data_IF_751182675825
#
_entry.id   IF_751182675825
#
_cell.length_a   1.000
_cell.length_b   1.000
_cell.length_c   1.000
_cell.angle_alpha   90.00
_cell.angle_beta   90.00
_cell.angle_gamma   90.00
#
_symmetry.space_group_name_H-M   'P 1'
#
loop_
_entity.id
_entity.type
_entity.pdbx_description
1 polymer ?
#
# COMPACT_ATOMS: atom_id res chain seq x y z
N UNK A 1 -54.40 -27.94 -0.65
CA UNK A 1 -53.97 -27.42 -1.31
C UNK A 1 -53.83 -25.83 -0.97
N UNK A 2 -54.79 -25.06 -0.69
CA UNK A 2 -55.40 -23.64 -0.41
C UNK A 2 -54.57 -23.43 1.09
N UNK A 3 -54.71 -23.95 2.21
CA UNK A 3 -53.58 -23.87 2.81
C UNK A 3 -52.31 -23.65 2.90
N UNK A 4 -51.67 -24.26 2.55
CA UNK A 4 -50.16 -24.41 2.24
C UNK A 4 -49.76 -22.67 1.35
N UNK A 5 -50.75 -22.61 0.52
CA UNK A 5 -50.65 -21.42 -0.34
C UNK A 5 -51.22 -19.92 0.86
N UNK A 6 -51.74 -20.15 1.58
CA UNK A 6 -52.16 -19.12 2.40
C UNK A 6 -51.19 -19.15 3.43
N UNK A 7 -50.34 -19.93 3.76
CA UNK A 7 -49.17 -19.95 4.81
C UNK A 7 -48.14 -19.18 4.06
N UNK A 8 -48.02 -19.83 3.29
CA UNK A 8 -46.72 -19.05 1.60
C UNK A 8 -46.88 -17.72 1.64
N UNK A 9 -48.15 -16.97 1.34
CA UNK A 9 -48.42 -15.50 0.86
C UNK A 9 -48.16 -15.01 2.74
N UNK A 10 -48.57 -15.49 3.69
CA UNK A 10 -48.27 -14.74 5.26
C UNK A 10 -46.86 -14.17 5.42
N UNK A 11 -46.26 -15.64 5.31
CA UNK A 11 -44.42 -15.99 5.14
C UNK A 11 -43.78 -14.58 4.17
N UNK A 12 -44.28 -14.43 3.19
CA UNK A 12 -43.81 -13.20 1.94
C UNK A 12 -43.90 -12.38 2.46
N UNK A 13 -45.46 -11.62 2.95
CA UNK A 13 -45.78 -11.20 3.19
C UNK A 13 -45.52 -10.35 4.89
N UNK A 14 -44.80 -11.22 5.80
CA UNK A 14 -44.18 -10.99 7.10
C UNK A 14 -42.67 -10.56 6.70
N UNK A 15 -41.83 -11.36 5.67
CA UNK A 15 -40.51 -11.25 5.35
C UNK A 15 -40.24 -9.67 4.35
N UNK A 16 -41.41 -9.65 3.72
CA UNK A 16 -41.67 -7.98 2.73
C UNK A 16 -41.38 -7.08 3.77
N UNK A 17 -42.33 -7.30 5.18
CA UNK A 17 -42.54 -6.36 6.04
C UNK A 17 -41.44 -5.97 6.82
N UNK A 18 -41.02 -7.03 7.25
CA UNK A 18 -40.11 -7.30 7.88
C UNK A 18 -38.47 -6.10 7.07
N UNK A 19 -38.25 -6.65 5.85
CA UNK A 19 -37.44 -5.99 5.28
C UNK A 19 -37.28 -4.39 5.12
N UNK A 20 -39.15 -3.91 4.82
CA UNK A 20 -39.15 -2.51 4.59
C UNK A 20 -38.96 -2.08 6.39
N UNK A 21 -38.82 -2.43 7.48
CA UNK A 21 -38.83 -2.29 8.54
C UNK A 21 -37.21 -1.59 8.82
N UNK A 22 -36.06 -2.79 7.92
CA UNK A 22 -35.18 -2.98 8.59
C UNK A 22 -34.39 -1.53 7.72
N UNK A 23 -35.27 -1.50 6.03
CA UNK A 23 -34.68 -0.24 5.26
C UNK A 23 -35.17 1.26 6.08
N UNK A 24 -36.07 1.35 6.64
CA UNK A 24 -36.42 2.36 7.35
C UNK A 24 -35.59 2.98 8.56
N UNK A 25 -35.25 1.57 9.57
CA UNK A 25 -34.18 1.62 10.35
C UNK A 25 -33.00 2.13 9.71
N UNK A 26 -32.26 1.56 8.41
CA UNK A 26 -31.39 2.41 7.72
C UNK A 26 -31.12 3.11 7.40
N UNK A 27 -32.63 3.91 6.74
CA UNK A 27 -32.65 5.00 6.37
C UNK A 27 -32.36 6.17 7.54
N UNK A 28 -33.10 6.03 8.45
CA UNK A 28 -33.44 6.84 10.04
C UNK A 28 -32.44 6.84 10.77
N UNK A 29 -31.74 5.96 10.48
CA UNK A 29 -29.84 5.96 10.96
C UNK A 29 -28.62 6.82 10.14
N UNK A 30 -29.46 7.18 8.57
CA UNK A 30 -28.52 7.76 7.76
C UNK A 30 -28.74 9.47 8.03
N UNK A 31 -30.10 9.44 8.68
CA UNK A 31 -30.85 11.17 9.12
C UNK A 31 -29.91 11.99 10.03
N UNK A 32 -29.16 12.40 9.90
CA UNK A 32 -28.30 13.67 10.24
C UNK A 32 -28.75 14.29 9.88
N UNK A 33 -29.20 15.86 11.00
CA UNK A 33 -29.47 17.32 10.27
C UNK A 33 -28.75 17.52 9.29
N UNK A 34 -29.28 18.50 8.42
CA UNK A 34 -28.50 18.51 6.79
C UNK A 34 -27.47 19.49 7.08
N UNK A 35 -27.28 20.07 8.07
CA UNK A 35 -26.51 20.92 8.60
C UNK A 35 -25.03 20.24 9.39
N UNK A 36 -25.15 19.21 9.82
CA UNK A 36 -24.55 17.91 10.27
C UNK A 36 -23.69 17.65 9.40
N UNK A 37 -24.59 16.86 8.13
CA UNK A 37 -24.15 16.25 6.70
C UNK A 37 -22.87 17.44 6.15
N UNK A 38 -23.46 18.37 6.18
CA UNK A 38 -22.62 19.76 5.35
C UNK A 38 -20.90 19.86 6.29
N UNK A 39 -21.24 19.56 7.15
CA UNK A 39 -19.96 20.12 7.84
C UNK A 39 -19.07 19.00 8.02
N UNK A 40 -19.89 17.34 8.24
CA UNK A 40 -18.61 16.36 8.12
C UNK A 40 -17.83 16.08 6.63
N UNK A 41 -18.90 16.52 5.48
CA UNK A 41 -18.59 17.04 3.85
C UNK A 41 -17.49 17.91 4.07
N UNK A 42 -17.41 18.95 4.27
CA UNK A 42 -16.52 20.06 4.62
C UNK A 42 -15.38 19.87 5.26
N UNK A 43 -15.09 19.07 6.69
CA UNK A 43 -14.21 18.43 7.57
C UNK A 43 -13.56 17.47 6.42
N UNK A 44 -14.39 16.49 6.18
CA UNK A 44 -13.50 15.08 4.82
C UNK A 44 -13.00 16.14 3.79
N UNK A 45 -13.24 16.54 3.31
CA UNK A 45 -12.64 18.01 2.17
C UNK A 45 -11.06 19.03 2.68
N UNK A 46 -11.61 18.93 3.80
CA UNK A 46 -10.34 19.97 4.34
C UNK A 46 -9.26 18.60 4.74
N UNK A 47 -9.57 17.80 5.35
CA UNK A 47 -8.84 16.97 5.84
C UNK A 47 -8.30 16.20 4.85
N UNK A 48 -8.58 15.85 3.55
CA UNK A 48 -8.08 15.26 2.34
C UNK A 48 -7.01 16.37 1.52
N UNK A 49 -7.53 17.63 1.60
CA UNK A 49 -6.37 18.97 1.24
C UNK A 49 -5.28 18.78 1.75
N UNK A 50 -5.83 18.83 3.63
CA UNK A 50 -4.25 18.87 4.36
C UNK A 50 -3.67 17.44 3.86
N UNK A 51 -3.98 16.27 4.04
CA UNK A 51 -3.47 14.82 3.20
C UNK A 51 -2.73 15.05 2.42
N UNK A 52 -2.85 15.71 1.51
CA UNK A 52 -2.36 15.77 0.36
C UNK A 52 -1.00 16.68 0.25
N UNK A 53 -1.23 17.88 1.09
CA UNK A 53 -0.28 18.70 1.32
C UNK A 53 1.09 18.14 2.26
N UNK A 54 0.37 17.19 3.31
CA UNK A 54 1.36 16.20 4.11
C UNK A 54 2.52 15.45 3.30
N UNK A 55 1.43 14.82 2.48
CA UNK A 55 2.79 14.02 1.39
C UNK A 55 3.39 14.50 0.69
N UNK A 56 3.29 15.53 0.01
CA UNK A 56 3.80 16.33 -0.78
C UNK A 56 4.69 16.88 0.12
N UNK A 57 4.73 17.58 1.29
CA UNK A 57 5.97 17.65 2.25
C UNK A 57 6.45 16.68 2.91
N UNK A 58 6.24 15.65 2.82
CA UNK A 58 7.15 14.39 3.59
C UNK A 58 7.65 13.79 2.53
N UNK A 59 7.31 13.72 0.93
CA UNK A 59 8.10 13.41 -0.09
C UNK A 59 9.38 14.17 -0.51
N UNK A 60 8.57 15.71 -0.47
CA UNK A 60 9.80 17.19 -0.92
C UNK A 60 10.99 16.84 0.43
N UNK A 61 10.60 15.84 1.87
CA UNK A 61 11.55 15.80 2.75
C UNK A 61 11.66 17.04 3.48
N UNK A 62 10.54 18.16 3.46
CA UNK A 62 10.05 19.80 4.34
C UNK A 62 9.30 18.85 5.70
N UNK A 63 8.78 17.97 5.55
CA UNK A 63 8.51 17.42 6.96
C UNK A 63 8.98 15.95 7.36
N UNK A 64 9.90 16.35 8.22
CA UNK A 64 10.83 15.34 8.68
C UNK A 64 10.74 14.65 9.73
N UNK A 65 11.29 13.50 10.28
CA UNK A 65 10.98 12.68 11.97
C UNK A 65 9.76 12.67 12.81
N UNK A 66 9.16 12.22 11.36
CA UNK A 66 7.18 11.94 12.32
C UNK A 66 7.64 10.82 12.47
N UNK A 67 6.78 10.74 13.94
CA UNK A 67 6.35 8.87 14.38
C UNK A 67 5.18 8.23 13.92
N UNK A 68 4.27 8.58 13.37
CA UNK A 68 2.67 8.39 12.81
C UNK A 68 2.34 9.23 12.12
N UNK A 69 1.94 8.75 10.53
CA UNK A 69 0.86 9.44 9.66
C UNK A 69 -0.38 10.21 10.53
N UNK A 70 -0.39 11.75 10.60
CA UNK A 70 -1.58 12.53 11.38
C UNK A 70 -2.74 11.70 10.77
N UNK A 71 -3.51 11.35 12.18
CA UNK A 71 -5.06 10.78 12.05
C UNK A 71 -5.52 11.31 10.77
N UNK A 72 -5.84 12.35 10.72
CA UNK A 72 -6.39 13.35 9.64
C UNK A 72 -6.16 13.01 8.35
N UNK A 73 -5.11 12.29 8.07
CA UNK A 73 -4.29 11.63 6.82
C UNK A 73 -4.60 10.71 6.18
N UNK A 74 -5.39 10.08 7.43
CA UNK A 74 -6.02 8.79 7.00
C UNK A 74 -6.53 8.01 5.57
N UNK A 75 -7.91 9.10 5.79
CA UNK A 75 -8.50 8.67 3.93
C UNK A 75 -7.58 9.58 3.29
N UNK A 76 -7.17 10.26 3.20
CA UNK A 76 -6.10 10.67 1.80
C UNK A 76 -4.93 9.45 1.51
N UNK A 77 -4.47 9.00 2.67
CA UNK A 77 -3.23 7.88 2.35
C UNK A 77 -4.31 6.56 1.55
N UNK A 78 -5.16 5.90 2.12
CA UNK A 78 -5.97 4.70 2.01
C UNK A 78 -6.37 5.57 0.57
N UNK A 79 -6.89 6.23 -0.43
CA UNK A 79 -7.27 6.71 -1.47
C UNK A 79 -5.75 6.47 -1.91
N UNK A 80 -4.97 7.04 -1.79
CA UNK A 80 -3.52 7.60 -2.20
C UNK A 80 -3.20 5.85 -2.49
N UNK A 81 -3.18 5.01 -1.48
CA UNK A 81 -1.68 3.64 -1.51
C UNK A 81 -3.19 2.86 -2.00
N UNK A 82 -4.84 2.49 -2.72
CA UNK A 82 -5.52 1.95 -3.20
C UNK A 82 -6.05 2.17 -4.04
N UNK A 83 -6.45 3.34 -4.70
CA UNK A 83 -6.78 4.00 -6.15
C UNK A 83 -6.19 4.45 -7.19
N UNK A 84 -4.72 3.63 -6.95
CA UNK A 84 -4.40 3.96 -8.53
C UNK A 84 -3.03 4.83 -8.69
N UNK A 85 -2.83 5.81 -8.06
CA UNK A 85 -2.26 6.75 -7.66
C UNK A 85 -0.62 7.01 -7.37
N UNK A 86 -0.74 5.73 -6.37
CA UNK A 86 0.35 5.53 -5.83
C UNK A 86 1.56 4.86 -6.93
N UNK A 87 0.55 3.66 -7.27
CA UNK A 87 1.14 2.87 -8.67
C UNK A 87 1.73 3.91 -9.96
N UNK A 88 1.36 5.12 -10.10
CA UNK A 88 1.13 5.88 -11.43
C UNK A 88 1.95 6.77 -10.63
N UNK A 89 2.65 7.19 -9.50
CA UNK A 89 3.57 8.00 -8.95
C UNK A 89 5.02 7.24 -9.50
N UNK A 90 4.45 5.77 -8.94
CA UNK A 90 6.05 5.08 -8.99
C UNK A 90 6.17 4.18 -10.10
N UNK A 91 5.45 4.07 -11.08
CA UNK A 91 5.53 3.88 -12.64
C UNK A 91 6.48 5.00 -13.44
N UNK A 92 5.96 6.37 -13.19
CA UNK A 92 6.61 7.52 -13.38
C UNK A 92 8.09 7.58 -13.32
N UNK A 93 8.14 7.41 -11.47
CA UNK A 93 9.88 7.26 -11.07
C UNK A 93 10.40 6.20 -11.97
N UNK A 94 10.03 5.13 -11.86
CA UNK A 94 10.67 4.06 -12.71
C UNK A 94 11.07 4.24 -14.15
N UNK A 95 10.21 4.90 -14.79
CA UNK A 95 10.34 5.38 -15.94
C UNK A 95 11.34 6.37 -16.49
N UNK A 96 11.36 7.55 -16.03
CA UNK A 96 12.75 8.42 -15.55
C UNK A 96 13.85 7.69 -15.39
N UNK A 97 13.87 6.55 -13.92
CA UNK A 97 15.19 5.97 -13.64
C UNK A 97 15.74 4.87 -15.28
N UNK A 98 15.06 4.66 -15.77
CA UNK A 98 15.40 3.68 -17.02
C UNK A 98 15.79 4.73 -18.33
N UNK A 99 15.06 6.07 -18.10
CA UNK A 99 15.40 7.11 -19.20
C UNK A 99 17.15 7.23 -18.99
N UNK A 100 16.97 7.70 -18.00
CA UNK A 100 18.32 8.09 -17.38
C UNK A 100 19.55 7.02 -17.61
N UNK A 101 19.00 6.11 -16.95
CA UNK A 101 20.02 3.84 -17.04
C UNK A 101 20.41 4.14 -18.19
N UNK A 102 19.30 4.18 -19.26
CA UNK A 102 20.07 3.94 -20.56
C UNK A 102 20.69 4.57 -21.53
N UNK A 103 21.07 5.97 -20.67
CA UNK A 103 22.00 7.04 -21.18
C UNK A 103 23.55 6.92 -20.96
N UNK A 104 23.73 6.16 -19.51
CA UNK A 104 24.86 5.79 -19.09
C UNK A 104 25.93 4.93 -19.62
N UNK A 105 27.11 5.46 -20.47
CA UNK A 105 27.88 4.07 -21.19
C UNK A 105 28.39 3.28 -19.92
N UNK A 106 28.45 2.11 -20.08
CA UNK A 106 29.28 1.17 -19.18
C UNK A 106 30.48 1.16 -19.26
N UNK A 107 31.34 0.85 -18.00
CA UNK A 107 32.35 0.96 -18.15
C UNK A 107 33.19 -0.70 -18.97
N UNK A 108 33.87 -0.73 -19.50
CA UNK A 108 34.58 -2.35 -20.09
C UNK A 108 35.23 -2.90 -18.84
N UNK A 109 35.10 -2.72 -17.80
CA UNK A 109 35.57 -3.36 -16.37
C UNK A 109 34.32 -4.24 -15.87
N UNK A 110 33.01 -3.78 -16.16
CA UNK A 110 31.83 -4.40 -15.98
C UNK A 110 31.91 -4.64 -14.41
N UNK A 111 32.38 -2.76 -13.80
CA UNK A 111 32.05 -2.99 -12.41
C UNK A 111 30.95 -2.05 -11.58
N UNK A 112 29.85 -1.23 -13.03
CA UNK A 112 28.93 -0.58 -12.92
C UNK A 112 28.25 -0.75 -12.15
N UNK A 113 27.33 -0.56 -10.80
CA UNK A 113 26.77 -1.05 -9.99
C UNK A 113 25.56 -0.11 -9.99
N UNK A 114 24.57 -0.86 -9.79
CA UNK A 114 23.05 -0.14 -9.00
C UNK A 114 22.93 -0.70 -7.92
N UNK A 115 22.49 0.02 -6.88
CA UNK A 115 21.78 0.05 -5.37
C UNK A 115 20.26 0.31 -5.38
N UNK A 116 19.74 -1.36 -4.85
CA UNK A 116 18.34 -0.54 -4.85
C UNK A 116 18.18 -1.15 -2.97
N UNK A 117 16.91 -0.52 -2.46
CA UNK A 117 16.85 -0.67 -1.41
C UNK A 117 15.50 -1.79 -1.37
N UNK A 118 15.24 -2.49 -0.21
CA UNK A 118 14.33 -3.48 -0.69
C UNK A 118 13.21 -3.32 0.02
N UNK A 119 12.75 -2.82 1.44
CA UNK A 119 11.50 -3.02 2.16
C UNK A 119 10.94 -1.60 1.78
N UNK A 120 8.97 -1.60 0.67
CA UNK A 120 8.73 -0.68 -0.20
C UNK A 120 9.51 -0.23 -1.13
N UNK A 121 10.80 -0.92 -1.34
CA UNK A 121 11.34 -0.20 -2.46
C UNK A 121 10.69 -1.83 -4.05
N UNK A 122 11.69 -2.82 -3.42
CA UNK A 122 11.76 -4.63 -4.21
C UNK A 122 10.12 -4.80 -3.73
N UNK A 123 9.58 -4.87 -2.33
CA UNK A 123 9.12 -5.71 -2.09
C UNK A 123 8.06 -4.70 -1.38
N UNK A 124 6.94 -4.65 -0.97
CA UNK A 124 5.76 -4.11 -0.87
C UNK A 124 5.28 -4.69 0.90
N UNK A 125 5.56 -3.66 1.63
CA UNK A 125 4.98 -3.93 3.15
C UNK A 125 3.51 -3.33 3.38
N UNK A 126 2.74 -2.63 2.16
CA UNK A 126 1.45 -1.82 2.40
C UNK A 126 0.08 -2.33 2.72
N UNK A 127 -0.01 -4.39 2.72
CA UNK A 127 -0.69 -4.87 2.78
C UNK A 127 -0.68 -5.34 4.45
N UNK A 128 0.82 -4.69 5.48
CA UNK A 128 0.97 -4.87 6.60
C UNK A 128 0.54 -3.58 6.97
N UNK A 129 0.52 -2.23 6.27
CA UNK A 129 0.42 -1.31 6.91
C UNK A 129 -0.97 -0.82 6.91
N UNK A 130 -1.81 -1.40 6.00
CA UNK A 130 -3.32 -1.70 5.57
C UNK A 130 -4.01 -2.10 7.18
N UNK A 131 -3.25 -2.74 8.01
CA UNK A 131 -4.13 -3.46 9.40
C UNK A 131 -3.26 -2.07 10.09
N UNK A 132 -2.38 -1.03 10.19
CA UNK A 132 -1.95 -0.02 10.63
C UNK A 132 -2.39 1.29 10.29
N UNK A 133 -3.62 1.56 9.95
CA UNK A 133 -4.06 2.62 9.04
C UNK A 133 -3.30 3.61 8.05
N UNK A 134 -2.82 2.59 7.27
CA UNK A 134 -1.58 3.38 6.77
C UNK A 134 -0.52 3.85 7.20
N UNK A 135 0.10 3.65 8.48
CA UNK A 135 1.15 4.22 9.46
C UNK A 135 0.50 5.40 10.50
N UNK A 136 -1.05 5.63 10.38
CA UNK A 136 -1.12 6.23 11.81
C UNK A 136 -1.51 5.84 12.72
N UNK A 137 -1.64 4.43 12.94
CA UNK A 137 -1.07 3.82 14.51
C UNK A 137 0.62 3.50 14.13
N UNK A 138 0.75 3.58 16.11
CA UNK A 138 2.56 3.59 16.18
C UNK A 138 2.88 1.90 15.74
N UNK A 139 4.43 2.07 15.24
CA UNK A 139 5.39 1.36 14.91
C UNK A 139 5.37 0.37 16.04
N UNK A 140 5.11 -1.07 15.86
CA UNK A 140 5.62 -1.91 17.05
C UNK A 140 6.44 -3.17 16.27
N UNK A 141 8.04 -3.15 16.46
CA UNK A 141 8.91 -4.02 15.60
C UNK A 141 8.79 -5.19 15.44
N UNK A 142 8.38 -5.53 16.91
CA UNK A 142 8.01 -6.96 17.04
C UNK A 142 6.81 -7.66 15.97
N UNK A 143 5.98 -7.04 16.25
CA UNK A 143 5.02 -7.29 15.20
C UNK A 143 5.05 -7.21 13.93
N UNK A 144 6.06 -6.24 14.14
CA UNK A 144 6.15 -5.90 11.92
C UNK A 144 7.44 -7.27 11.56
N UNK A 145 8.25 -7.47 12.23
CA UNK A 145 9.29 -8.80 12.50
C UNK A 145 8.06 -10.17 12.15
N UNK A 146 7.12 -10.44 12.78
CA UNK A 146 6.00 -11.51 12.86
C UNK A 146 5.48 -11.68 11.85
N UNK A 147 5.61 -10.35 11.22
CA UNK A 147 4.27 -10.39 9.81
C UNK A 147 5.63 -11.04 8.50
N UNK A 148 7.21 -9.75 8.75
CA UNK A 148 8.10 -10.13 7.60
C UNK A 148 8.24 -11.88 7.86
N UNK A 149 8.35 -12.64 8.81
CA UNK A 149 8.69 -13.79 8.81
C UNK A 149 7.73 -15.08 8.09
N UNK A 150 6.23 -14.80 7.86
CA UNK A 150 5.69 -15.18 7.42
C UNK A 150 6.35 -15.13 5.52
N UNK A 151 6.39 -14.43 5.02
CA UNK A 151 7.86 -14.43 3.83
C UNK A 151 6.38 -14.26 2.48
N UNK A 152 5.83 -13.26 2.68
CA UNK A 152 4.67 -12.75 1.49
C UNK A 152 4.65 -11.25 1.04
N UNK A 153 5.97 -10.37 1.63
CA UNK A 153 5.86 -9.33 0.97
C UNK A 153 5.76 -9.29 -0.59
N UNK A 154 5.24 -8.87 -1.25
CA UNK A 154 4.54 -8.93 -2.89
C UNK A 154 5.60 -8.14 -3.39
N UNK A 155 6.36 -8.42 -4.43
CA UNK A 155 6.80 -7.62 -5.32
C UNK A 155 5.97 -6.09 -5.79
N UNK A 156 7.02 -5.02 -5.79
CA UNK A 156 7.02 -4.08 -6.03
C UNK A 156 7.17 -4.12 -7.62
N UNK A 157 5.77 -3.72 -8.57
CA UNK A 157 5.42 -4.34 -10.15
C UNK A 157 6.85 -3.39 -10.62
N UNK A 158 6.58 -2.48 -10.73
CA UNK A 158 7.73 -1.52 -11.07
C UNK A 158 8.84 -1.38 -11.21
N UNK A 159 9.04 -1.67 -9.85
CA UNK A 159 10.70 -1.72 -9.14
C UNK A 159 11.25 -3.45 -9.69
N UNK A 160 10.31 -4.28 -9.83
CA UNK A 160 10.79 -5.57 -10.46
C UNK A 160 10.87 -5.48 -11.97
N UNK A 161 10.32 -4.52 -12.78
CA UNK A 161 10.34 -4.32 -13.86
C UNK A 161 11.80 -3.42 -13.95
N UNK A 162 12.09 -2.44 -13.53
CA UNK A 162 13.53 -1.54 -13.17
C UNK A 162 14.83 -2.61 -12.89
N UNK A 163 14.68 -3.42 -12.24
CA UNK A 163 15.36 -4.85 -11.84
C UNK A 163 15.69 -5.22 -12.98
N UNK A 164 15.02 -5.94 -13.54
CA UNK A 164 14.98 -6.69 -14.44
C UNK A 164 15.55 -6.08 -15.74
N UNK A 165 15.20 -4.61 -16.34
CA UNK A 165 15.84 -3.64 -16.96
C UNK A 165 17.28 -3.84 -16.69
N UNK A 166 18.03 -3.04 -15.69
CA UNK A 166 19.06 -2.81 -15.62
C UNK A 166 19.81 -4.03 -15.13
N UNK A 167 19.81 -5.15 -15.01
CA UNK A 167 20.31 -6.22 -15.32
C UNK A 167 20.58 -7.07 -16.47
N UNK A 168 19.43 -6.71 -17.37
CA UNK A 168 19.79 -6.98 -18.87
C UNK A 168 20.98 -5.76 -19.33
N UNK A 169 20.83 -4.51 -18.81
CA UNK A 169 21.58 -3.79 -19.38
C UNK A 169 23.04 -3.95 -19.00
N UNK A 170 23.31 -4.60 -17.89
CA UNK A 170 24.54 -4.93 -17.54
C UNK A 170 24.90 -4.68 -16.08
N UNK A 171 24.22 -3.89 -15.58
CA UNK A 171 24.78 -3.40 -14.18
C UNK A 171 24.71 -4.26 -13.60
N UNK A 172 25.46 -4.25 -12.46
CA UNK A 172 25.55 -5.27 -11.24
C UNK A 172 24.68 -4.62 -10.03
N UNK A 173 23.76 -5.28 -9.52
CA UNK A 173 23.07 -4.93 -9.39
C UNK A 173 23.27 -5.61 -7.35
N UNK A 174 23.16 -4.70 -6.40
CA UNK A 174 23.22 -4.95 -4.81
C UNK A 174 21.74 -4.55 -4.34
N UNK A 175 21.59 -5.51 -3.76
CA UNK A 175 20.69 -5.14 -2.63
C UNK A 175 20.79 -4.44 -0.93
N UNK A 176 20.26 -3.70 -0.69
CA UNK A 176 20.85 -2.91 0.68
C UNK A 176 18.90 -2.67 1.73
N UNK A 177 19.59 -3.29 3.10
CA UNK A 177 18.45 -3.32 3.66
C UNK A 177 18.11 -2.84 5.22
N UNK A 178 17.60 -2.21 6.05
CA UNK A 178 17.57 -2.03 7.34
C UNK A 178 17.10 -3.31 8.03
N UNK A 179 16.63 -4.70 7.37
CA UNK A 179 16.44 -5.82 8.45
C UNK A 179 17.45 -6.29 8.57
N UNK A 180 16.92 -7.12 9.91
CA UNK A 180 18.04 -8.02 11.11
C UNK A 180 18.83 -8.76 10.25
N UNK A 181 20.13 -9.23 9.72
CA UNK A 181 21.03 -9.98 8.97
C UNK A 181 21.09 -11.82 10.23
N UNK A 182 20.85 -11.39 11.44
CA UNK A 182 21.00 -12.56 12.23
C UNK A 182 19.35 -13.52 11.81
N UNK A 183 18.47 -12.37 11.46
CA UNK A 183 17.54 -13.81 11.77
C UNK A 183 16.63 -13.47 10.54
N UNK A 184 16.97 -12.37 9.74
CA UNK A 184 15.79 -11.93 8.33
C UNK A 184 16.30 -11.97 7.23
N UNK A 185 17.85 -12.64 7.27
CA UNK A 185 18.38 -13.14 6.28
C UNK A 185 18.03 -13.90 5.15
N UNK A 186 17.45 -15.33 5.74
CA UNK A 186 16.98 -16.27 4.59
C UNK A 186 16.07 -16.28 4.69
N UNK A 187 15.13 -15.43 5.42
CA UNK A 187 13.72 -14.97 4.87
C UNK A 187 13.14 -13.75 3.76
N UNK A 188 14.88 -12.85 3.99
CA UNK A 188 14.11 -11.81 3.04
C UNK A 188 14.75 -12.67 1.50
N UNK A 189 16.17 -13.19 1.52
CA UNK A 189 16.56 -13.98 0.71
C UNK A 189 15.74 -14.65 -0.25
N UNK A 190 14.42 -15.73 0.34
CA UNK A 190 13.59 -16.59 -0.39
C UNK A 190 12.48 -15.20 -0.69
N UNK A 191 11.56 -14.64 -0.20
CA UNK A 191 11.06 -13.46 -0.36
C UNK A 191 11.32 -13.16 -1.90
N UNK A 192 12.67 -12.42 -1.99
CA UNK A 192 12.62 -11.60 -2.73
C UNK A 192 12.93 -12.95 -4.40
N UNK A 193 13.58 -13.73 -3.86
CA UNK A 193 13.69 -14.96 -5.17
C UNK A 193 12.51 -15.28 -5.32
N UNK A 194 11.40 -15.54 -4.91
CA UNK A 194 9.87 -15.96 -4.96
C UNK A 194 9.07 -14.85 -5.48
N UNK A 195 9.91 -13.49 -5.30
CA UNK A 195 9.13 -11.93 -6.04
C UNK A 195 9.82 -12.04 -7.14
N UNK A 196 10.87 -12.91 -7.84
CA UNK A 196 11.50 -12.77 -8.95
C UNK A 196 12.41 -11.67 -9.31
N UNK A 197 13.26 -11.18 -7.77
CA UNK A 197 14.08 -10.27 -7.72
C UNK A 197 15.66 -11.87 -7.81
N UNK A 198 15.84 -11.66 -8.77
CA UNK A 198 16.93 -13.00 -9.21
C UNK A 198 18.21 -12.06 -9.88
N UNK A 199 19.55 -12.77 -9.28
CA UNK A 199 20.47 -12.37 -9.83
C UNK A 199 21.36 -10.95 -9.52
N UNK A 200 20.99 -10.84 -8.28
CA UNK A 200 22.11 -9.39 -7.82
C UNK A 200 23.07 -10.17 -6.99
N UNK A 201 23.79 -9.46 -7.31
CA UNK A 201 25.39 -9.41 -7.23
C UNK A 201 25.35 -9.72 -5.10
N UNK A 202 24.74 -8.94 -4.65
CA UNK A 202 24.87 -9.84 -2.91
C UNK A 202 23.60 -8.38 -2.44
N UNK A 203 23.29 -9.58 -1.35
CA UNK A 203 22.28 -9.09 -0.34
C UNK A 203 22.73 -8.21 0.99
N UNK A 204 22.33 -7.13 0.90
CA UNK A 204 23.75 -6.53 2.44
C UNK A 204 22.33 -6.34 3.36
N UNK A 205 22.37 -6.57 4.67
CA UNK A 205 21.34 -6.25 5.73
C UNK A 205 22.35 -5.68 6.67
#
# INVERSE_FOLDING_TARGET
MMWKIRILQAVVAGLTYLLALLTKVVESQKGGPPQQKSAEKSEREANERFGLSWRVAVEANNVRRWRTVPPQCYHHLQNYMCAGQYERDLSLAVEHILLYASQIPLSPDGMDAWILDVDDTCISNVSYYKTKRFGCDPFESSTFKAWIMKEMCPANPAVRLLFNALKERGFKLFLLTGRDQATLSAITTHNLHNQGFVGYQRLIL
#
